data_IF_480520243303
#
_entry.id   IF_480520243303
#
_cell.length_a   1.000
_cell.length_b   1.000
_cell.length_c   1.000
_cell.angle_alpha   90.00
_cell.angle_beta   90.00
_cell.angle_gamma   90.00
#
_symmetry.space_group_name_H-M   'P 1'
#
loop_
_entity.id
_entity.type
_entity.pdbx_description
1 polymer ?
#
# COMPACT_ATOMS: atom_id res chain seq x y z
N UNK A 1 -11.30 -13.17 4.02
CA UNK A 1 -9.27 -12.53 3.85
C UNK A 1 -9.36 -10.77 4.59
N UNK A 2 -9.26 -10.56 5.65
CA UNK A 2 -9.36 -9.39 6.46
C UNK A 2 -7.92 -8.65 6.07
N UNK A 3 -7.53 -7.34 5.62
CA UNK A 3 -6.35 -6.88 6.07
C UNK A 3 -6.28 -5.82 7.18
N UNK A 4 -5.24 -5.77 7.99
CA UNK A 4 -5.02 -4.57 9.18
C UNK A 4 -4.06 -3.75 9.01
N UNK A 5 -4.28 -2.47 9.38
CA UNK A 5 -3.68 -1.63 9.18
C UNK A 5 -3.34 -0.63 10.60
N UNK A 6 -2.60 -0.33 11.26
CA UNK A 6 -2.08 1.03 11.90
C UNK A 6 -2.43 2.09 11.87
N UNK A 7 -3.42 2.77 12.82
CA UNK A 7 -3.82 3.92 12.69
C UNK A 7 -2.71 4.94 13.26
N UNK A 8 -2.60 4.66 14.71
CA UNK A 8 -1.44 5.12 15.44
C UNK A 8 -1.05 3.82 16.54
N UNK A 9 -0.36 4.53 17.30
CA UNK A 9 0.20 3.26 18.50
C UNK A 9 -0.95 2.41 19.41
N UNK A 10 -1.84 3.24 19.40
CA UNK A 10 -3.26 2.21 19.94
C UNK A 10 -4.40 1.42 19.73
N UNK A 11 -4.43 2.01 17.88
CA UNK A 11 -5.78 2.27 16.75
C UNK A 11 -5.35 1.41 15.96
N UNK A 12 -5.81 0.08 15.48
CA UNK A 12 -6.03 -0.78 14.31
C UNK A 12 -6.98 -0.37 14.08
N UNK A 13 -7.46 -0.77 12.41
CA UNK A 13 -8.49 -1.24 11.48
C UNK A 13 -8.23 -2.26 10.77
N UNK A 14 -9.30 -2.99 10.99
CA UNK A 14 -9.25 -4.54 9.99
C UNK A 14 -10.45 -4.11 9.12
N UNK A 15 -10.03 -4.11 7.71
CA UNK A 15 -10.96 -4.14 6.90
C UNK A 15 -11.44 -5.67 6.10
N UNK A 16 -12.55 -5.85 6.08
CA UNK A 16 -12.74 -7.42 5.42
C UNK A 16 -14.45 -7.54 5.01
N UNK A 17 -14.25 -8.67 3.99
CA UNK A 17 -15.31 -8.99 3.28
C UNK A 17 -15.72 -10.05 4.09
N UNK A 18 -17.52 -9.94 4.38
CA UNK A 18 -18.38 -10.80 4.87
C UNK A 18 -19.48 -10.86 3.88
N UNK A 19 -20.25 -12.16 2.99
CA UNK A 19 -20.96 -12.24 2.10
C UNK A 19 -20.79 -11.10 1.28
N UNK A 20 -21.99 -10.60 0.92
CA UNK A 20 -21.83 -9.29 0.12
C UNK A 20 -21.46 -8.20 0.58
N UNK A 21 -20.66 -7.83 1.80
CA UNK A 21 -20.61 -6.60 2.78
C UNK A 21 -19.43 -6.65 2.77
N UNK A 22 -18.52 -5.32 2.44
CA UNK A 22 -17.26 -4.97 3.63
C UNK A 22 -17.73 -4.65 5.32
N UNK A 23 -16.84 -4.92 5.45
CA UNK A 23 -16.65 -4.52 7.05
C UNK A 23 -15.67 -3.83 7.65
N UNK A 24 -15.54 -3.03 8.24
CA UNK A 24 -14.52 -2.30 9.28
C UNK A 24 -14.81 -2.58 10.66
N UNK A 25 -13.74 -2.93 11.49
CA UNK A 25 -13.44 -3.08 13.20
C UNK A 25 -12.32 -2.04 13.04
N UNK A 26 -12.26 -1.37 14.64
CA UNK A 26 -11.49 -0.56 15.20
C UNK A 26 -10.79 -1.77 16.25
N UNK A 27 -9.71 -1.92 16.27
CA UNK A 27 -9.08 -2.73 17.39
C UNK A 27 -8.82 -1.74 18.10
N UNK A 28 -8.75 -1.33 19.87
CA UNK A 28 -8.02 -0.42 20.62
C UNK A 28 -7.47 -1.96 21.29
N UNK A 29 -5.91 -0.88 22.28
CA UNK A 29 -5.12 -1.77 23.21
C UNK A 29 -5.96 -2.21 24.09
N UNK A 30 -7.28 -2.60 24.33
CA UNK A 30 -8.05 -3.39 24.93
C UNK A 30 -9.60 -4.13 24.60
N UNK A 31 -9.82 -3.85 23.56
CA UNK A 31 -10.95 -4.10 22.95
C UNK A 31 -11.04 -3.98 21.87
N UNK A 32 -11.88 -5.05 21.02
CA UNK A 32 -12.11 -4.68 19.26
C UNK A 32 -13.53 -4.66 19.11
N UNK A 33 -13.88 -3.20 18.87
CA UNK A 33 -15.23 -2.60 18.40
C UNK A 33 -15.93 -3.36 17.78
N UNK A 34 -17.27 -2.89 17.61
CA UNK A 34 -18.06 -3.70 16.71
C UNK A 34 -18.30 -3.06 15.31
N UNK A 35 -18.32 -4.39 14.30
CA UNK A 35 -18.07 -3.88 12.68
C UNK A 35 -18.93 -3.01 12.61
N UNK A 36 -18.96 -1.96 11.81
CA UNK A 36 -19.87 -1.32 10.76
C UNK A 36 -19.49 -2.11 9.48
N UNK A 37 -20.87 -1.81 8.71
CA UNK A 37 -20.78 -2.04 7.70
C UNK A 37 -20.63 -0.72 6.27
N UNK A 38 -19.46 -1.08 5.93
CA UNK A 38 -19.03 -0.02 4.91
C UNK A 38 -19.76 0.05 3.15
N UNK A 39 -20.14 -1.58 2.98
CA UNK A 39 -20.78 -1.30 1.57
C UNK A 39 -21.69 -2.89 1.72
N UNK A 40 -22.39 -2.96 0.97
CA UNK A 40 -23.85 -4.29 1.23
C UNK A 40 -24.01 -4.90 -0.60
N UNK A 41 -22.86 -4.50 -1.40
CA UNK A 41 -23.00 -4.82 -2.78
C UNK A 41 -21.68 -5.36 -3.25
N UNK A 42 -21.20 -5.87 -1.99
CA UNK A 42 -19.74 -6.37 -2.79
C UNK A 42 -19.99 -7.68 -3.42
N UNK A 43 -19.06 -8.15 -4.02
CA UNK A 43 -19.22 -9.64 -5.16
C UNK A 43 -17.64 -9.90 -5.12
N UNK A 44 -16.68 -9.57 -5.35
CA UNK A 44 -15.52 -9.94 -5.62
C UNK A 44 -14.77 -9.11 -5.12
N UNK A 45 -13.13 -9.54 -5.24
CA UNK A 45 -11.78 -8.81 -5.17
C UNK A 45 -11.39 -7.59 -4.45
N UNK A 46 -11.78 -7.96 -3.40
CA UNK A 46 -11.66 -6.75 -2.36
C UNK A 46 -10.16 -6.15 -2.36
N UNK A 47 -9.42 -5.24 -2.04
CA UNK A 47 -8.46 -4.67 -2.19
C UNK A 47 -8.41 -3.71 -0.98
N UNK A 48 -7.54 -3.20 -0.20
CA UNK A 48 -7.17 -1.99 0.33
C UNK A 48 -5.54 -1.39 0.31
N UNK A 49 -5.37 0.09 0.74
CA UNK A 49 -4.09 0.58 0.83
C UNK A 49 -4.30 2.08 1.43
N UNK A 50 -3.36 2.40 2.27
CA UNK A 50 -3.24 3.62 2.30
C UNK A 50 -2.74 4.63 1.59
N UNK A 51 -3.41 5.98 1.32
CA UNK A 51 -2.71 7.12 0.33
C UNK A 51 -3.02 7.92 1.50
N UNK A 52 -1.94 8.72 1.88
CA UNK A 52 -2.36 10.39 2.38
C UNK A 52 -3.06 10.31 3.48
N UNK A 53 -2.49 8.99 4.54
CA UNK A 53 -2.94 9.04 6.03
C UNK A 53 -4.75 8.19 5.99
N UNK A 54 -5.47 7.99 4.77
CA UNK A 54 -6.27 7.02 4.53
C UNK A 54 -6.46 5.88 4.52
N UNK A 55 -7.40 5.40 4.44
CA UNK A 55 -7.86 4.00 4.29
C UNK A 55 -8.62 4.13 3.00
N UNK A 56 -7.67 3.37 2.15
CA UNK A 56 -8.69 3.57 0.39
C UNK A 56 -9.18 2.13 0.59
N UNK A 57 -10.59 1.74 -0.19
CA UNK A 57 -10.35 0.21 -0.38
C UNK A 57 -11.34 0.38 -1.69
N UNK A 58 -10.75 -0.76 -2.86
CA UNK A 58 -11.27 -0.99 -4.04
C UNK A 58 -12.56 -2.72 -3.91
N UNK A 59 -13.82 -2.51 -4.82
CA UNK A 59 -13.87 -4.31 -4.83
C UNK A 59 -15.07 -3.93 -6.74
N UNK A 60 -14.94 -5.17 -6.85
CA UNK A 60 -16.22 -5.69 -7.46
C UNK A 60 -17.24 -5.81 -7.26
N UNK A 61 -18.69 -4.50 -7.27
CA UNK A 61 -19.89 -4.62 -6.88
C UNK A 61 -20.49 -5.54 -7.64
N UNK A 62 -21.83 -5.84 -7.14
CA UNK A 62 -22.90 -6.79 -7.97
C UNK A 62 -23.15 -6.44 -9.55
N UNK A 63 -22.98 -4.74 -10.04
CA UNK A 63 -23.18 -4.62 -11.02
C UNK A 63 -21.49 -4.98 -11.96
N UNK A 64 -21.00 -5.72 -11.40
CA UNK A 64 -19.35 -6.09 -11.90
C UNK A 64 -18.75 -4.58 -12.47
N UNK A 65 -19.11 -3.56 -11.57
CA UNK A 65 -17.93 -2.41 -11.93
C UNK A 65 -17.16 -2.48 -11.03
N UNK A 66 -15.91 -1.85 -10.86
CA UNK A 66 -14.95 -1.38 -9.84
C UNK A 66 -15.27 -0.18 -9.15
N UNK A 67 -15.41 -0.09 -7.89
CA UNK A 67 -15.71 0.73 -7.04
C UNK A 67 -14.81 1.12 -6.06
N UNK A 68 -14.22 2.23 -5.89
CA UNK A 68 -13.27 3.27 -5.12
C UNK A 68 -13.88 3.88 -3.89
N UNK A 69 -13.63 3.53 -2.41
CA UNK A 69 -14.10 4.34 -1.82
C UNK A 69 -12.78 4.66 -0.29
N UNK A 70 -12.68 5.28 0.32
CA UNK A 70 -12.45 5.55 1.67
C UNK A 70 -13.12 5.01 2.67
N UNK A 71 -12.69 4.62 3.80
CA UNK A 71 -13.18 4.29 5.28
C UNK A 71 -13.98 5.79 6.03
N UNK A 72 -13.66 6.94 5.71
CA UNK A 72 -14.47 7.67 6.51
C UNK A 72 -15.89 8.47 5.40
N UNK A 73 -15.79 7.80 3.93
CA UNK A 73 -16.98 8.43 3.37
C UNK A 73 -17.98 7.26 3.15
N UNK A 74 -18.95 7.29 3.29
CA UNK A 74 -20.00 6.44 2.19
C UNK A 74 -20.31 6.14 0.70
N UNK A 75 -19.92 7.45 -0.02
CA UNK A 75 -19.67 7.97 -0.93
C UNK A 75 -18.96 7.29 -1.60
N UNK A 76 -19.27 6.50 -2.83
CA UNK A 76 -18.46 6.46 -4.27
C UNK A 76 -17.37 7.37 -5.00
N UNK A 77 -15.88 7.36 -4.92
CA UNK A 77 -15.19 8.35 -5.04
C UNK A 77 -14.63 7.90 -6.85
N UNK A 78 -14.59 7.03 -6.79
CA UNK A 78 -14.62 6.59 -8.23
C UNK A 78 -15.06 5.39 -8.29
N UNK A 79 -16.14 5.27 -9.80
CA UNK A 79 -16.71 4.15 -10.40
C UNK A 79 -15.87 3.86 -11.42
N UNK A 80 -15.78 2.85 -11.95
CA UNK A 80 -15.30 2.30 -13.52
C UNK A 80 -16.54 1.40 -14.14
N UNK A 81 -17.62 1.51 -15.04
CA UNK A 81 -18.55 1.31 -15.12
C UNK A 81 -17.95 -0.11 -16.09
N UNK A 82 -18.15 -1.60 -15.90
CA UNK A 82 -18.21 -2.50 -16.80
C UNK A 82 -19.21 -2.18 -17.86
N UNK A 83 -18.91 -1.83 -19.01
CA UNK A 83 -19.61 -1.68 -20.29
C UNK A 83 -20.01 -3.07 -20.44
N UNK A 84 -21.63 -3.82 -20.68
CA UNK A 84 -21.98 -5.09 -21.33
C UNK A 84 -21.54 -5.78 -22.04
N UNK A 85 -20.10 -5.73 -22.32
CA UNK A 85 -19.01 -6.49 -22.72
C UNK A 85 -17.59 -6.28 -22.36
N UNK A 86 -17.82 -5.96 -21.19
CA UNK A 86 -16.10 -6.07 -20.72
C UNK A 86 -16.37 -7.11 -19.46
N UNK A 87 -15.31 -7.88 -19.24
CA UNK A 87 -14.63 -8.84 -17.83
C UNK A 87 -13.59 -8.28 -17.45
N UNK A 88 -14.17 -7.50 -16.21
CA UNK A 88 -12.59 -7.19 -15.27
C UNK A 88 -12.75 -8.42 -14.78
N UNK A 89 -11.03 -8.48 -14.16
CA UNK A 89 -10.81 -9.45 -13.05
C UNK A 89 -10.14 -9.29 -12.66
N UNK A 90 -9.73 -9.48 -11.00
CA UNK A 90 -8.42 -9.01 -9.86
C UNK A 90 -7.85 -7.70 -9.75
N UNK A 91 -9.01 -6.99 -9.80
CA UNK A 91 -9.06 -5.36 -9.65
C UNK A 91 -8.17 -5.58 -8.44
N UNK A 92 -6.94 -4.41 -7.98
CA UNK A 92 -6.23 -4.11 -6.87
C UNK A 92 -5.78 -2.54 -6.90
N UNK A 93 -5.61 -2.68 -5.49
CA UNK A 93 -5.05 -0.84 -5.44
C UNK A 93 -4.02 -0.84 -4.43
N UNK A 94 -3.28 0.10 -4.68
CA UNK A 94 -1.80 0.15 -3.89
C UNK A 94 -1.60 2.24 -3.98
N UNK A 95 -0.37 2.14 -3.38
CA UNK A 95 0.83 3.61 -2.71
C UNK A 95 1.18 3.35 -3.84
N UNK A 96 1.39 4.56 -4.59
CA UNK A 96 2.87 4.59 -4.97
C UNK A 96 2.76 6.26 -5.50
N UNK A 97 3.87 6.97 -4.52
CA UNK A 97 4.55 8.21 -4.16
C UNK A 97 3.14 9.14 -3.67
N UNK A 98 2.43 8.54 -2.83
CA UNK A 98 1.28 9.15 -2.38
C UNK A 98 -0.17 9.77 -3.35
N UNK A 99 0.08 8.47 -4.43
CA UNK A 99 -0.91 8.58 -5.43
C UNK A 99 -1.93 7.17 -5.27
N UNK A 100 -2.92 7.08 -5.94
CA UNK A 100 -3.58 5.98 -5.94
C UNK A 100 -3.78 5.18 -6.90
N UNK A 101 -2.87 4.15 -7.21
CA UNK A 101 -2.89 3.39 -8.34
C UNK A 101 -3.99 2.21 -8.14
N UNK A 102 -4.45 1.72 -9.36
CA UNK A 102 -5.36 0.66 -9.33
C UNK A 102 -5.18 0.63 -10.69
N UNK A 103 -4.82 -1.20 -10.85
CA UNK A 103 -4.66 -2.15 -11.90
C UNK A 103 -5.67 -3.22 -11.58
N UNK A 104 -6.15 -3.59 -13.04
CA UNK A 104 -6.62 -4.51 -13.37
C UNK A 104 -6.66 -5.48 -14.58
N UNK A 105 -6.84 -6.39 -14.89
CA UNK A 105 -7.21 -7.49 -16.16
C UNK A 105 -8.33 -7.08 -16.32
N UNK A 106 -8.33 -6.83 -17.87
CA UNK A 106 -10.05 -6.69 -18.54
C UNK A 106 -9.82 -7.37 -19.86
N UNK A 107 -10.81 -8.41 -20.42
CA UNK A 107 -11.49 -8.80 -21.24
C UNK A 107 -12.25 -8.09 -22.22
N UNK A 108 -12.42 -7.81 -23.48
CA UNK A 108 -13.45 -7.62 -24.16
C UNK A 108 -13.84 -8.71 -24.62
N UNK A 109 -15.26 -8.49 -25.33
CA UNK A 109 -15.49 -10.24 -26.05
C UNK A 109 -15.08 -9.84 -27.71
N UNK A 110 -15.14 -9.16 -28.06
CA UNK A 110 -14.06 -9.33 -29.36
C UNK A 110 -12.60 -9.69 -29.24
N UNK A 111 -11.53 -9.59 -28.35
CA UNK A 111 -10.61 -10.12 -27.77
C UNK A 111 -10.47 -11.58 -27.49
N UNK A 112 -9.78 -12.13 -27.75
CA UNK A 112 -9.41 -13.58 -27.13
C UNK A 112 -8.84 -13.46 -25.97
N UNK A 113 -7.50 -12.90 -25.74
CA UNK A 113 -6.64 -12.12 -24.61
C UNK A 113 -7.05 -11.80 -23.66
N UNK A 114 -6.65 -11.64 -22.73
CA UNK A 114 -6.33 -10.33 -21.62
C UNK A 114 -5.78 -9.42 -21.87
N UNK A 115 -6.02 -8.13 -21.53
CA UNK A 115 -5.28 -6.79 -21.17
C UNK A 115 -4.83 -6.52 -20.00
N UNK A 116 -3.93 -6.18 -19.31
CA UNK A 116 -3.68 -5.33 -18.40
C UNK A 116 -4.03 -3.59 -18.10
N UNK A 117 -4.63 -3.37 -17.18
CA UNK A 117 -5.07 -1.45 -17.07
C UNK A 117 -4.71 -1.26 -15.97
N UNK A 118 -3.52 -0.35 -15.84
CA UNK A 118 -2.95 0.62 -14.79
C UNK A 118 -3.26 2.03 -14.96
N UNK A 119 -4.03 2.71 -13.59
CA UNK A 119 -4.08 4.07 -14.20
C UNK A 119 -4.16 4.58 -12.28
N UNK A 120 -4.39 5.96 -12.47
CA UNK A 120 -4.19 6.38 -11.25
C UNK A 120 -6.04 7.19 -11.26
N UNK A 121 -6.77 6.68 -10.44
CA UNK A 121 -8.41 6.78 -10.12
C UNK A 121 -8.47 8.40 -10.09
N UNK A 122 -7.49 9.31 -9.62
CA UNK A 122 -8.41 10.63 -8.87
C UNK A 122 -7.63 11.11 -9.85
N UNK A 123 -6.83 10.99 -11.10
CA UNK A 123 -5.78 12.06 -11.81
C UNK A 123 -6.55 12.28 -13.16
N UNK A 124 -6.05 13.21 -14.13
CA UNK A 124 -6.62 12.96 -15.58
C UNK A 124 -5.23 12.50 -16.08
N UNK A 125 -4.49 11.29 -15.83
CA UNK A 125 -3.55 10.45 -17.18
C UNK A 125 -4.15 9.42 -17.34
N UNK A 126 -3.69 9.54 -18.87
CA UNK A 126 -3.96 8.32 -19.75
C UNK A 126 -4.08 7.00 -18.82
N UNK A 127 -4.81 6.13 -18.93
CA UNK A 127 -4.63 4.50 -18.68
C UNK A 127 -3.49 4.05 -19.67
N UNK A 128 -2.61 3.37 -18.62
CA UNK A 128 -1.10 2.81 -19.35
C UNK A 128 -1.56 1.41 -19.56
N UNK A 129 -1.98 0.42 -20.44
CA UNK A 129 -2.28 -0.29 -20.80
C UNK A 129 -1.10 -1.72 -21.39
N UNK A 130 -0.85 -2.66 -20.84
CA UNK A 130 -0.37 -3.91 -21.35
C UNK A 130 -1.02 -4.44 -22.51
N UNK A 131 -0.69 -4.69 -23.56
CA UNK A 131 -1.73 -4.97 -24.80
C UNK A 131 -1.83 -6.92 -24.39
N UNK A 132 -3.22 -7.21 -24.94
CA UNK A 132 -3.73 -8.52 -25.12
C UNK A 132 -2.81 -9.65 -25.11
N UNK A 133 -1.87 -9.71 -24.13
CA UNK A 133 -0.99 -11.25 -24.36
C UNK A 133 -1.59 -12.65 -23.39
N UNK A 134 -2.41 -12.48 -22.85
CA UNK A 134 -3.13 -13.41 -21.79
C UNK A 134 -4.27 -13.78 -22.15
N UNK A 135 -3.85 -15.05 -22.91
CA UNK A 135 -5.12 -15.94 -23.33
C UNK A 135 -5.93 -16.72 -21.58
N UNK A 136 -5.52 -16.42 -20.47
CA UNK A 136 -6.36 -16.53 -19.71
C UNK A 136 -6.27 -15.37 -18.64
N UNK A 137 -6.87 -14.69 -17.32
CA UNK A 137 -6.76 -13.63 -16.64
C UNK A 137 -5.39 -13.97 -15.82
N UNK A 138 -4.47 -12.93 -15.78
CA UNK A 138 -3.29 -13.50 -15.46
C UNK A 138 -3.21 -12.74 -14.10
N UNK A 139 -2.34 -13.34 -13.35
CA UNK A 139 -2.17 -12.69 -11.26
C UNK A 139 -0.85 -11.88 -11.89
N UNK A 140 -1.38 -10.79 -11.27
CA UNK A 140 -0.58 -9.40 -11.25
C UNK A 140 0.40 -9.25 -9.65
N UNK A 141 0.92 -9.34 -10.13
CA UNK A 141 2.21 -8.95 -9.03
C UNK A 141 2.80 -7.72 -9.21
N UNK A 142 3.31 -7.05 -7.87
CA UNK A 142 4.08 -5.69 -8.37
C UNK A 142 5.23 -5.70 -7.17
N UNK A 143 5.61 -4.25 -7.20
CA UNK A 143 7.08 -4.20 -6.32
C UNK A 143 7.22 -2.67 -6.24
N UNK A 144 7.18 -1.80 -5.39
CA UNK A 144 7.22 -0.68 -5.40
C UNK A 144 8.84 -0.32 -5.12
N UNK A 145 8.86 0.30 -6.32
CA UNK A 145 10.38 1.00 -5.98
C UNK A 145 10.21 2.38 -5.84
N UNK A 146 11.60 3.20 -5.66
CA UNK A 146 11.40 4.89 -5.62
C UNK A 146 11.00 5.44 -6.62
N UNK A 147 11.65 5.13 -7.88
CA UNK A 147 11.25 6.27 -9.15
C UNK A 147 10.31 5.27 -10.33
N UNK A 148 10.08 3.40 -10.07
CA UNK A 148 9.34 3.11 -10.94
C UNK A 148 8.65 2.22 -10.12
N UNK A 149 7.40 1.42 -10.90
CA UNK A 149 6.80 0.03 -10.15
C UNK A 149 7.03 -1.04 -11.25
N UNK A 150 7.33 -1.79 -10.43
CA UNK A 150 7.90 -3.15 -11.50
C UNK A 150 6.34 -4.12 -11.43
N UNK A 151 6.09 -4.65 -12.63
CA UNK A 151 4.68 -5.51 -12.52
C UNK A 151 5.16 -6.87 -12.57
N UNK A 152 5.29 -7.81 -12.26
CA UNK A 152 5.19 -9.57 -12.66
C UNK A 152 4.22 -9.83 -12.78
N UNK A 153 3.90 -10.06 -13.92
CA UNK A 153 2.62 -10.52 -14.58
C UNK A 153 2.75 -12.05 -15.14
N UNK A 154 1.11 -13.11 -14.80
CA UNK A 154 2.08 -14.32 -14.74
C UNK A 154 0.69 -14.92 -15.34
N UNK A 155 0.68 -15.99 -15.98
CA UNK A 155 -0.48 -16.67 -16.72
C UNK A 155 0.07 -17.93 -16.87
N UNK A 156 -0.57 -19.28 -16.40
CA UNK A 156 0.02 -20.97 -17.34
C UNK A 156 0.91 -20.58 -18.40
N UNK A 157 1.04 -19.86 -19.29
CA UNK A 157 1.86 -19.96 -20.71
C UNK A 157 2.66 -18.47 -20.59
N UNK A 158 2.92 -17.73 -20.05
CA UNK A 158 3.69 -16.49 -20.13
C UNK A 158 3.57 -15.73 -18.92
N UNK A 159 4.89 -15.19 -18.60
CA UNK A 159 5.77 -15.01 -17.54
C UNK A 159 6.36 -13.62 -18.01
N UNK A 160 5.59 -12.72 -17.67
CA UNK A 160 6.33 -11.14 -18.45
C UNK A 160 6.29 -9.92 -17.34
N UNK A 161 7.44 -9.14 -17.37
CA UNK A 161 7.87 -8.19 -16.22
C UNK A 161 8.28 -6.98 -17.29
N UNK A 162 7.31 -6.27 -16.27
CA UNK A 162 7.11 -4.78 -17.06
C UNK A 162 7.63 -3.64 -15.66
N UNK A 163 7.54 -2.62 -15.99
CA UNK A 163 8.37 -1.40 -15.32
C UNK A 163 7.79 -0.06 -15.79
N UNK A 164 6.55 0.42 -14.86
CA UNK A 164 6.14 1.55 -15.37
C UNK A 164 7.52 2.68 -14.55
N UNK A 165 7.81 3.55 -14.88
CA UNK A 165 9.26 4.97 -14.56
C UNK A 165 7.90 6.27 -14.07
N UNK A 166 8.58 6.88 -13.04
CA UNK A 166 8.10 7.70 -12.90
C UNK A 166 7.56 8.67 -14.02
N UNK A 167 7.44 8.48 -15.33
CA UNK A 167 7.53 9.36 -16.41
C UNK A 167 5.84 9.02 -16.68
N UNK A 168 5.62 7.77 -16.28
CA UNK A 168 4.42 7.12 -16.96
C UNK A 168 4.83 6.38 -18.15
N UNK A 169 5.75 5.86 -18.54
CA UNK A 169 6.52 5.15 -19.34
C UNK A 169 6.66 3.75 -19.12
N UNK A 170 5.99 2.89 -19.64
CA UNK A 170 5.92 1.45 -19.44
C UNK A 170 6.88 0.57 -20.69
N UNK A 171 7.67 0.01 -19.84
CA UNK A 171 8.64 -0.55 -20.55
C UNK A 171 8.45 -2.68 -19.54
N UNK A 172 8.99 -3.33 -20.84
CA UNK A 172 9.10 -4.74 -20.91
C UNK A 172 10.23 -5.03 -20.40
N UNK A 173 10.39 -5.40 -19.11
CA UNK A 173 12.10 -6.15 -18.78
C UNK A 173 11.83 -7.22 -19.17
N UNK A 174 13.20 -7.95 -20.47
CA UNK A 174 13.53 -8.69 -21.04
C UNK A 174 14.77 -9.52 -20.30
N UNK A 175 15.54 -8.67 -19.87
CA UNK A 175 16.15 -9.22 -18.92
C UNK A 175 16.44 -9.01 -17.50
N UNK A 176 16.27 -10.94 -17.15
CA UNK A 176 16.43 -10.89 -15.69
C UNK A 176 17.80 -9.82 -14.97
N UNK A 177 19.22 -9.97 -15.38
CA UNK A 177 20.23 -8.95 -14.94
C UNK A 177 19.66 -7.75 -14.61
N UNK A 178 18.93 -7.01 -15.71
CA UNK A 178 18.33 -6.11 -15.51
C UNK A 178 17.16 -5.52 -14.09
N UNK A 179 16.45 -6.31 -14.05
CA UNK A 179 16.00 -6.71 -12.83
C UNK A 179 16.12 -6.81 -11.37
N UNK A 180 17.24 -7.91 -11.76
CA UNK A 180 17.71 -7.79 -10.10
C UNK A 180 19.08 -6.34 -9.90
N UNK A 181 19.80 -5.77 -11.03
CA UNK A 181 20.41 -5.25 -11.02
C UNK A 181 19.62 -3.45 -10.08
N UNK A 182 18.09 -3.55 -10.34
CA UNK A 182 17.34 -2.31 -10.48
C UNK A 182 16.99 -3.02 -8.73
N UNK A 183 16.58 -3.78 -8.54
CA UNK A 183 15.87 -4.16 -7.26
C UNK A 183 16.83 -4.30 -6.50
N UNK A 184 18.53 -4.75 -6.67
CA UNK A 184 19.33 -4.83 -5.54
C UNK A 184 20.10 -3.28 -5.31
N UNK A 185 20.15 -2.33 -6.26
CA UNK A 185 20.29 -1.13 -6.19
C UNK A 185 19.01 -0.08 -4.77
N UNK A 186 18.74 -0.36 -5.97
CA UNK A 186 17.30 0.20 -4.14
C UNK A 186 17.30 -0.22 -2.89
N UNK A 187 17.34 -1.40 -2.96
CA UNK A 187 17.45 -1.96 -1.44
C UNK A 187 18.71 -1.43 -1.25
N UNK A 188 19.80 -1.79 -1.54
CA UNK A 188 21.33 -1.34 -1.20
C UNK A 188 21.14 0.42 -0.77
N UNK A 189 20.73 0.98 -1.27
CA UNK A 189 20.35 3.00 -0.94
C UNK A 189 19.40 2.94 0.05
N UNK A 190 18.33 1.64 -0.04
CA UNK A 190 17.59 2.24 1.57
C UNK A 190 17.92 1.51 2.71
N UNK A 191 19.36 0.49 2.39
CA UNK A 191 19.54 0.14 3.96
C UNK A 191 20.37 0.85 4.25
N UNK A 192 21.39 1.74 3.28
CA UNK A 192 22.03 2.84 3.45
C UNK A 192 21.51 3.65 4.49
N UNK A 193 20.41 4.45 3.97
CA UNK A 193 19.18 4.88 4.54
C UNK A 193 19.47 4.95 6.13
N UNK A 194 18.92 3.94 6.09
CA UNK A 194 18.34 2.91 7.14
C UNK A 194 19.38 3.00 8.42
N UNK A 195 20.88 2.88 7.99
CA UNK A 195 22.12 2.81 8.55
C UNK A 195 22.54 4.15 9.24
N UNK A 196 21.90 4.91 8.59
CA UNK A 196 22.43 7.01 8.67
C UNK A 196 21.37 6.99 9.82
N UNK A 197 20.17 6.62 9.85
CA UNK A 197 19.06 6.68 10.56
C UNK A 197 19.47 6.40 11.95
N UNK A 198 19.79 5.41 11.85
CA UNK A 198 19.86 4.62 12.89
C UNK A 198 21.18 5.51 13.77
N UNK A 199 22.53 5.19 13.25
CA UNK A 199 23.47 6.31 13.66
C UNK A 199 23.34 7.95 14.04
N UNK A 200 22.35 8.24 13.37
CA UNK A 200 21.44 9.43 13.82
C UNK A 200 21.18 9.23 15.52
N UNK A 201 20.09 8.63 15.58
CA UNK A 201 19.17 8.06 16.62
C UNK A 201 20.39 7.62 18.08
N UNK A 202 21.58 6.76 17.64
CA UNK A 202 22.04 6.72 18.43
C UNK A 202 22.95 7.77 19.03
N UNK A 203 23.41 8.87 18.11
CA UNK A 203 24.06 9.83 18.57
C UNK A 203 23.01 10.62 19.45
N UNK A 204 22.12 10.75 18.74
CA UNK A 204 21.15 11.44 19.69
C UNK A 204 20.98 10.93 21.43
N UNK A 205 20.61 9.46 20.82
CA UNK A 205 20.14 8.88 22.86
C UNK A 205 21.39 9.24 23.68
N UNK A 206 22.86 8.86 23.03
CA UNK A 206 23.79 9.34 24.37
C UNK A 206 24.30 10.31 24.52
N UNK A 207 23.62 11.87 23.64
CA UNK A 207 23.83 13.04 24.11
C UNK A 207 22.57 13.04 25.20
N UNK A 208 21.14 12.87 24.95
CA UNK A 208 20.81 12.95 26.20
C UNK A 208 20.75 12.02 27.35
N UNK A 209 21.20 10.55 27.19
CA UNK A 209 22.05 9.90 28.12
C UNK A 209 23.09 10.78 28.97
N UNK A 210 23.92 11.44 28.38
CA UNK A 210 25.67 12.17 29.05
C UNK A 210 24.72 12.96 30.03
N UNK A 211 23.41 13.94 29.27
CA UNK A 211 22.88 15.18 30.32
C UNK A 211 22.17 15.07 31.11
N UNK A 212 21.10 13.37 31.09
CA UNK A 212 20.90 12.91 31.82
C UNK A 212 21.47 12.54 32.95
N UNK A 213 22.65 12.24 32.55
CA UNK A 213 23.99 11.55 33.62
C UNK A 213 24.28 12.81 34.44
N UNK A 214 24.56 14.12 33.72
CA UNK A 214 25.23 15.15 33.95
C UNK A 214 24.26 15.96 35.20
N UNK A 215 22.94 15.74 35.35
CA UNK A 215 21.55 16.30 35.58
C UNK A 215 21.66 15.64 37.04
N UNK A 216 21.63 14.06 36.72
CA UNK A 216 21.87 13.58 38.30
C UNK A 216 22.80 13.84 38.97
N UNK A 217 24.01 13.54 38.77
CA UNK A 217 25.40 14.28 39.32
C UNK A 217 25.37 15.65 39.87
N UNK A 218 24.61 16.46 38.73
CA UNK A 218 24.43 18.10 39.76
C UNK A 218 23.56 17.94 41.08
N UNK A 219 22.10 16.85 40.63
CA UNK A 219 21.01 17.22 41.74
C UNK A 219 21.28 16.02 43.13
N UNK A 220 22.65 15.07 43.35
CA UNK A 220 23.19 14.70 44.19
C UNK A 220 23.86 15.65 44.57
N UNK A 221 25.21 16.66 44.19
CA UNK A 221 25.61 17.74 44.94
C UNK A 221 24.54 18.24 45.56
N UNK A 222 23.72 19.08 44.96
CA UNK A 222 22.39 19.77 45.45
C UNK A 222 22.15 18.85 46.92
N UNK A 223 21.42 18.13 46.69
CA UNK A 223 20.99 17.01 48.01
C UNK A 223 22.53 16.79 49.06
N UNK A 224 23.55 16.68 48.89
CA UNK A 224 24.61 15.94 49.62
C UNK A 224 24.80 17.17 50.48
N UNK A 225 24.79 18.62 49.65
CA UNK A 225 25.23 20.34 49.91
C UNK A 225 24.19 20.55 51.32
N UNK A 226 22.73 20.19 50.89
CA UNK A 226 21.78 20.98 51.99
C UNK A 226 20.86 19.91 52.57
N UNK A 227 21.13 18.70 52.49
CA UNK A 227 20.87 17.86 53.48
C UNK A 227 21.10 17.16 54.07
N UNK A 228 22.54 16.38 53.75
CA UNK A 228 23.17 15.31 54.53
C UNK A 228 24.16 16.59 55.88
N UNK A 229 24.00 17.17 56.01
CA UNK A 229 24.79 18.39 57.22
C UNK A 229 23.78 18.76 58.32
N UNK A 230 22.19 17.90 58.14
CA UNK A 230 21.27 18.53 58.91
C UNK A 230 20.79 17.98 60.32
N UNK A 231 21.80 16.87 61.07
CA UNK A 231 21.60 16.44 62.18
C UNK A 231 22.43 17.26 63.12
#
# INVERSE_FOLDING_TARGET
>A
MGNSYTIDSERQMIIYESNNNICLRTINSLSIGRPAILCNDYFASMSSTIVNNMLYYSYINIENDIVIKNVTDTTILYSLECKDCLTIQNPFIFNYNERLVLAYSVKTPLDTNYSVKIMYPFENEPVTEIDNIYTEAPLINYIVLRDSIIFVISSSNTHNIWCLNNDGILCELTSEKILTKKISSYYDEEIKNKELIISNIRTQYNELMTTAISYKNEAKKWHDKYFENSD
#
